data_IF_157146459359
#
_entry.id   IF_157146459359
#
_cell.length_a   1.000
_cell.length_b   1.000
_cell.length_c   1.000
_cell.angle_alpha   90.00
_cell.angle_beta   90.00
_cell.angle_gamma   90.00
#
_symmetry.space_group_name_H-M   'P 1'
#
loop_
_entity.id
_entity.type
_entity.pdbx_description
1 polymer ?
#
# COMPACT_ATOMS: atom_id res chain seq x y z
N UNK A 1 -4.65 -9.93 -37.92
CA UNK A 1 -4.97 -9.05 -36.98
C UNK A 1 -4.30 -10.12 -35.83
N UNK A 2 -2.58 -9.77 -35.77
CA UNK A 2 -1.85 -10.65 -34.32
C UNK A 2 -2.46 -9.76 -33.50
N UNK A 3 -3.46 -10.36 -32.31
CA UNK A 3 -3.77 -10.07 -31.15
C UNK A 3 -2.26 -10.55 -30.33
N UNK A 4 -1.73 -9.61 -30.07
CA UNK A 4 -0.66 -10.11 -29.14
C UNK A 4 -1.22 -9.83 -27.86
N UNK A 5 -1.57 -11.47 -27.50
CA UNK A 5 -1.69 -11.70 -25.98
C UNK A 5 -0.69 -11.40 -25.16
N UNK A 6 -1.06 -10.60 -24.21
CA UNK A 6 -0.21 -9.68 -23.13
C UNK A 6 0.26 -11.27 -21.73
N UNK A 7 1.45 -11.41 -21.59
CA UNK A 7 1.54 -12.26 -20.51
C UNK A 7 1.13 -12.06 -19.26
N UNK A 8 1.02 -13.18 -17.95
CA UNK A 8 0.38 -12.78 -16.93
C UNK A 8 1.80 -11.99 -15.95
N UNK A 9 2.74 -12.42 -16.63
CA UNK A 9 3.59 -11.51 -15.56
C UNK A 9 4.08 -9.74 -16.45
N UNK A 10 3.67 -9.81 -17.47
CA UNK A 10 3.58 -8.44 -18.21
C UNK A 10 2.83 -7.50 -17.59
N UNK A 11 1.62 -8.06 -17.20
CA UNK A 11 -0.09 -7.41 -16.97
C UNK A 11 0.09 -7.18 -15.26
N UNK A 12 1.27 -8.18 -14.42
CA UNK A 12 1.51 -8.43 -13.02
C UNK A 12 2.37 -6.61 -12.99
N UNK A 13 3.15 -6.66 -13.97
CA UNK A 13 4.17 -5.76 -13.75
C UNK A 13 3.56 -4.41 -14.33
N UNK A 14 2.80 -3.64 -15.35
CA UNK A 14 1.88 -3.09 -15.37
C UNK A 14 0.76 -2.79 -13.83
N UNK A 15 0.57 -3.75 -13.12
CA UNK A 15 -0.18 -3.18 -11.95
C UNK A 15 0.75 -2.91 -11.15
N UNK A 16 1.77 -3.27 -10.83
CA UNK A 16 2.40 -3.13 -9.50
C UNK A 16 2.89 -1.74 -9.69
N UNK A 17 3.33 -1.11 -10.82
CA UNK A 17 3.41 0.39 -11.09
C UNK A 17 2.48 0.84 -11.05
N UNK A 18 1.26 1.03 -11.04
CA UNK A 18 0.14 1.40 -11.06
C UNK A 18 0.36 1.31 -9.20
N UNK A 19 -0.24 0.27 -8.77
CA UNK A 19 -0.65 0.13 -6.71
C UNK A 19 0.93 1.29 -6.60
N UNK A 20 2.09 0.79 -6.80
CA UNK A 20 3.18 1.78 -5.94
C UNK A 20 3.23 3.59 -6.60
N UNK A 21 2.74 3.67 -7.73
CA UNK A 21 2.38 5.20 -7.89
C UNK A 21 1.27 5.65 -7.10
N UNK A 22 0.19 5.06 -6.69
CA UNK A 22 -0.97 5.51 -6.19
C UNK A 22 -0.70 5.30 -4.66
N UNK A 23 0.34 4.35 -4.11
CA UNK A 23 0.86 4.62 -2.70
C UNK A 23 1.49 5.96 -2.65
N UNK A 24 2.69 5.98 -3.45
CA UNK A 24 3.68 7.00 -3.31
C UNK A 24 2.96 8.43 -3.62
N UNK A 25 1.84 8.32 -4.44
CA UNK A 25 1.17 9.95 -4.32
C UNK A 25 0.02 9.83 -3.18
N UNK A 26 -0.24 9.08 -2.70
CA UNK A 26 -1.40 9.16 -1.51
C UNK A 26 -0.43 9.35 -0.05
N UNK A 27 0.39 8.73 -0.20
CA UNK A 27 1.50 8.74 1.27
C UNK A 27 2.18 10.77 1.20
N UNK A 28 2.15 11.06 0.02
CA UNK A 28 2.67 12.44 -0.04
C UNK A 28 1.46 13.23 0.12
N UNK A 29 0.31 13.53 -0.05
CA UNK A 29 -1.01 13.84 0.15
C UNK A 29 -1.04 13.80 1.75
N UNK A 30 -1.25 12.98 2.30
CA UNK A 30 -0.72 12.42 3.76
C UNK A 30 0.17 13.15 4.56
N UNK A 31 0.99 13.12 3.83
CA UNK A 31 2.27 14.10 4.38
C UNK A 31 2.16 15.44 4.77
N UNK A 32 1.49 16.37 3.69
CA UNK A 32 1.07 17.56 3.67
C UNK A 32 0.07 18.00 4.35
N UNK A 33 -1.15 17.05 4.33
CA UNK A 33 -2.28 17.26 5.24
C UNK A 33 -1.84 17.15 6.88
N UNK A 34 -0.68 16.79 7.14
CA UNK A 34 -0.44 15.97 8.36
C UNK A 34 0.58 16.67 9.09
N UNK A 35 1.41 17.81 8.13
CA UNK A 35 2.42 18.81 8.06
C UNK A 35 1.93 20.43 8.43
N UNK A 36 0.44 20.52 7.80
CA UNK A 36 0.05 21.76 7.99
C UNK A 36 -1.09 21.78 9.43
N UNK A 37 -0.85 20.33 9.95
CA UNK A 37 -1.75 20.46 11.60
C UNK A 37 -2.86 20.78 11.71
N UNK A 38 -3.98 20.39 10.05
CA UNK A 38 -5.21 21.25 10.16
C UNK A 38 -5.51 19.64 11.49
N UNK A 39 -7.15 20.24 12.33
CA UNK A 39 -7.64 19.71 12.93
C UNK A 39 -8.71 18.50 12.11
N UNK A 40 -9.31 19.91 11.22
CA UNK A 40 -10.48 19.73 10.44
C UNK A 40 -10.10 18.73 9.07
N UNK A 41 -8.77 17.95 9.06
CA UNK A 41 -8.16 17.40 7.96
C UNK A 41 -8.31 15.86 8.44
N UNK A 42 -8.67 15.42 9.53
CA UNK A 42 -8.76 13.91 10.29
C UNK A 42 -9.08 13.11 9.27
N UNK A 43 -10.16 13.32 9.12
CA UNK A 43 -11.30 11.68 8.46
C UNK A 43 -10.47 12.03 7.39
N UNK A 44 -10.24 13.04 6.08
CA UNK A 44 -9.16 13.54 5.18
C UNK A 44 -8.45 12.08 5.74
N UNK A 45 -7.49 12.16 6.36
CA UNK A 45 -5.91 11.87 6.60
C UNK A 45 -6.19 10.08 6.65
N UNK A 46 -7.60 9.67 7.30
CA UNK A 46 -8.18 8.42 7.76
C UNK A 46 -8.36 7.69 6.37
N UNK A 47 -8.98 8.73 5.55
CA UNK A 47 -9.16 7.60 4.24
C UNK A 47 -8.01 8.05 3.54
N UNK A 48 -7.02 8.42 3.43
CA UNK A 48 -6.03 8.26 2.57
C UNK A 48 -5.16 7.31 3.08
N UNK A 49 -4.71 7.09 4.74
CA UNK A 49 -4.40 5.98 5.40
C UNK A 49 -4.82 4.64 5.01
N UNK A 50 -6.40 4.51 4.84
CA UNK A 50 -7.16 3.45 4.04
C UNK A 50 -6.70 2.75 2.89
N UNK A 51 -6.40 3.96 2.02
CA UNK A 51 -6.43 3.81 0.77
C UNK A 51 -5.13 3.40 0.27
N UNK A 52 -4.08 3.74 1.17
CA UNK A 52 -2.59 3.13 1.84
C UNK A 52 -2.65 1.92 2.06
N UNK A 53 -3.58 1.78 3.13
CA UNK A 53 -3.91 -0.20 3.21
C UNK A 53 -4.11 -0.90 2.26
N UNK A 54 -5.05 -0.10 1.33
CA UNK A 54 -5.50 -1.14 -0.20
C UNK A 54 -4.50 -1.53 -1.15
N UNK A 55 -3.37 0.19 -1.35
CA UNK A 55 -2.18 -0.60 -1.91
C UNK A 55 -1.24 -1.27 -1.35
N UNK A 56 -0.88 -1.64 -0.22
CA UNK A 56 -0.30 -2.74 0.52
C UNK A 56 -0.72 -4.05 0.39
N UNK A 57 -2.22 -4.11 0.28
CA UNK A 57 -2.83 -5.30 0.62
C UNK A 57 -2.94 -6.22 -1.03
N UNK A 58 -3.37 -4.79 -1.93
CA UNK A 58 -3.31 -5.39 -3.69
C UNK A 58 -1.81 -5.55 -3.82
N UNK A 59 -0.89 -5.45 -3.63
CA UNK A 59 0.73 -5.64 -3.92
C UNK A 59 0.97 -7.04 -3.22
N UNK A 60 0.75 -6.98 -1.99
CA UNK A 60 1.39 -8.07 -1.45
C UNK A 60 -0.07 -9.70 -1.66
N UNK A 61 -0.90 -9.03 -2.42
CA UNK A 61 -1.63 -10.77 -2.80
C UNK A 61 -1.28 -10.80 -4.65
N UNK A 62 -0.58 -9.91 -5.03
CA UNK A 62 -0.22 -10.28 -6.51
C UNK A 62 1.14 -10.67 -6.55
N UNK A 63 2.01 -10.63 -5.17
CA UNK A 63 3.21 -11.33 -5.26
C UNK A 63 3.75 -12.51 -5.16
N UNK A 64 3.50 -13.91 -6.13
CA UNK A 64 3.58 -15.53 -5.92
C UNK A 64 4.56 -15.56 -5.24
N UNK A 65 5.75 -14.75 -4.40
CA UNK A 65 6.56 -15.18 -3.37
C UNK A 65 6.16 -14.83 -1.90
N UNK A 66 5.08 -14.00 -2.07
CA UNK A 66 4.47 -13.71 -0.29
C UNK A 66 5.73 -12.36 -0.08
N UNK A 67 5.73 -11.20 0.99
CA UNK A 67 5.81 -9.96 1.20
C UNK A 67 7.53 -9.62 0.95
N UNK A 68 8.18 -10.64 0.53
CA UNK A 68 9.05 -10.18 -0.47
C UNK A 68 9.27 -9.00 -1.68
N UNK A 69 8.98 -9.05 -1.74
CA UNK A 69 8.85 -7.98 -3.48
C UNK A 69 7.77 -6.83 -2.88
N UNK A 70 7.73 -6.25 -1.60
CA UNK A 70 6.94 -5.67 -1.18
C UNK A 70 8.04 -4.52 -1.00
N UNK A 71 7.99 -2.71 -1.56
CA UNK A 71 8.69 -1.73 -1.31
C UNK A 71 8.86 -1.95 0.01
N UNK A 72 10.21 -1.29 0.82
CA UNK A 72 10.47 -1.08 2.33
C UNK A 72 9.21 -0.12 2.72
N UNK A 73 8.77 0.60 2.13
CA UNK A 73 7.82 1.89 2.44
C UNK A 73 6.48 1.65 2.72
N UNK A 74 6.31 0.26 2.39
CA UNK A 74 5.14 0.11 2.38
C UNK A 74 4.87 -1.00 3.69
N UNK A 75 5.82 -1.33 4.03
CA UNK A 75 6.17 -2.53 5.16
C UNK A 75 6.10 -1.32 6.79
N UNK A 76 6.93 -0.48 6.42
CA UNK A 76 7.04 0.61 7.55
C UNK A 76 5.94 1.76 7.70
N UNK A 77 5.20 1.60 6.86
CA UNK A 77 4.23 2.64 7.00
C UNK A 77 3.28 2.28 8.27
N UNK A 78 2.65 3.12 8.62
CA UNK A 78 1.54 2.97 10.12
C UNK A 78 0.32 4.13 9.80
N UNK A 79 -0.60 4.14 9.69
CA UNK A 79 -1.88 4.76 10.16
C UNK A 79 -1.43 6.26 11.02
N UNK A 80 -1.34 7.22 10.63
CA UNK A 80 -1.31 8.24 11.72
C UNK A 80 -2.61 8.55 12.90
N UNK A 81 -3.88 7.98 12.30
CA UNK A 81 -4.95 8.34 13.24
C UNK A 81 -5.04 6.47 13.46
N UNK A 82 -6.18 6.38 14.63
CA UNK A 82 -6.37 5.01 14.80
C UNK A 82 -7.46 4.62 13.88
N UNK A 83 -6.95 3.32 13.03
CA UNK A 83 -8.22 2.99 11.91
C UNK A 83 -8.26 1.66 12.75
N UNK A 84 -9.37 1.05 12.04
CA UNK A 84 -10.32 -0.38 12.53
C UNK A 84 -9.02 -1.30 12.02
N UNK A 85 -8.58 -2.62 12.83
CA UNK A 85 -7.48 -3.17 12.74
C UNK A 85 -7.95 -4.20 11.73
N UNK A 86 -9.28 -4.72 11.25
CA UNK A 86 -9.39 -5.51 10.46
C UNK A 86 -9.19 -4.71 8.86
N UNK A 87 -8.98 -3.60 8.53
CA UNK A 87 -9.14 -2.76 7.18
C UNK A 87 -7.33 -2.59 7.45
N UNK A 88 -6.18 -3.03 8.11
CA UNK A 88 -4.85 -3.02 7.83
C UNK A 88 -4.26 -4.28 7.55
N UNK A 89 -3.54 -3.83 6.69
CA UNK A 89 -2.23 -5.04 6.30
C UNK A 89 -2.04 -6.00 7.19
N UNK A 90 -2.30 -7.24 7.01
CA UNK A 90 -1.80 -8.40 7.79
C UNK A 90 -0.41 -8.37 7.40
N UNK A 91 1.04 -7.69 7.69
CA UNK A 91 2.19 -8.08 7.43
C UNK A 91 3.28 -8.90 7.94
N UNK A 92 3.35 -10.09 8.19
CA UNK A 92 3.70 -10.62 9.51
C UNK A 92 5.35 -10.66 8.71
N UNK A 93 6.53 -9.97 9.52
CA UNK A 93 8.04 -10.56 9.10
C UNK A 93 8.28 -11.90 9.10
N UNK A 94 8.94 -12.61 8.85
CA UNK A 94 9.19 -13.80 9.09
C UNK A 94 10.58 -14.16 10.31
N UNK A 95 10.65 -12.69 11.02
CA UNK A 95 11.55 -12.95 12.29
C UNK A 95 10.23 -12.84 13.24
N UNK A 96 9.60 -12.98 12.95
CA UNK A 96 8.54 -12.86 14.45
C UNK A 96 8.15 -14.37 14.76
N UNK A 97 8.74 -15.63 14.31
CA UNK A 97 8.55 -17.03 14.30
C UNK A 97 9.39 -17.29 15.44
N UNK A 98 10.44 -16.77 16.10
CA UNK A 98 11.49 -16.62 16.98
C UNK A 98 11.13 -16.54 18.18
N UNK A 99 9.80 -15.90 19.13
CA UNK A 99 10.30 -15.64 20.81
C UNK A 99 9.70 -16.32 21.56
#
# INVERSE_FOLDING_TARGET
>A
MNGKYRTKDELASELFITIDKLFFETMKNREQLIFNDDISKIEEIKRLDLQIAICIQKRARYTKGGFNFIPEEMWDWKPYYPINKKLLPKISRNSDVHS
#
